data_IF_860071948207
#
_entry.id   IF_860071948207
#
_cell.length_a   1.000
_cell.length_b   1.000
_cell.length_c   1.000
_cell.angle_alpha   90.00
_cell.angle_beta   90.00
_cell.angle_gamma   90.00
#
_symmetry.space_group_name_H-M   'P 1'
#
loop_
_entity.id
_entity.type
_entity.pdbx_description
1 polymer ?
#
# COMPACT_ATOMS: atom_id res chain seq x y z
N UNK A 1 9.53 -20.36 9.47
CA UNK A 1 8.10 -19.76 10.13
C UNK A 1 8.18 -18.97 10.61
N UNK A 2 7.49 -17.44 10.53
CA UNK A 2 7.85 -16.10 11.03
C UNK A 2 7.40 -16.79 12.51
N UNK A 3 7.82 -16.46 13.31
CA UNK A 3 7.27 -16.54 14.91
C UNK A 3 6.41 -15.52 15.05
N UNK A 4 5.50 -15.59 15.54
CA UNK A 4 3.99 -15.19 16.58
C UNK A 4 4.49 -13.30 16.40
N UNK A 5 6.11 -13.67 16.99
CA UNK A 5 6.69 -12.53 17.78
C UNK A 5 6.76 -11.51 16.30
N UNK A 6 7.59 -12.11 15.52
CA UNK A 6 8.26 -11.41 14.07
C UNK A 6 6.91 -10.90 13.33
N UNK A 7 6.08 -12.22 13.11
CA UNK A 7 4.55 -10.74 13.02
C UNK A 7 3.92 -9.90 13.17
N UNK A 8 3.77 -9.77 14.53
CA UNK A 8 3.46 -8.88 15.26
C UNK A 8 4.19 -7.53 14.88
N UNK A 9 5.56 -7.72 14.91
CA UNK A 9 6.56 -6.84 14.39
C UNK A 9 6.20 -6.08 13.08
N UNK A 10 6.35 -6.93 12.05
CA UNK A 10 5.82 -6.80 11.08
C UNK A 10 4.68 -6.06 10.76
N UNK A 11 3.29 -6.04 11.00
CA UNK A 11 1.95 -6.16 11.68
C UNK A 11 2.37 -4.45 12.16
N UNK A 12 3.04 -4.10 13.10
CA UNK A 12 3.01 -2.83 13.80
C UNK A 12 3.95 -2.02 12.61
N UNK A 13 5.16 -2.44 11.96
CA UNK A 13 5.73 -1.57 11.19
C UNK A 13 5.01 -0.89 10.03
N UNK A 14 3.92 -2.05 9.18
CA UNK A 14 2.95 -1.83 8.78
C UNK A 14 1.98 -0.81 9.22
N UNK A 15 1.53 -0.68 9.73
CA UNK A 15 0.71 0.41 10.71
C UNK A 15 1.12 1.45 10.82
N UNK A 16 2.72 1.45 11.13
CA UNK A 16 3.04 2.56 11.91
C UNK A 16 3.12 3.32 10.17
N UNK A 17 3.79 3.02 9.19
CA UNK A 17 4.06 3.21 7.67
C UNK A 17 2.75 3.75 7.06
N UNK A 18 1.60 2.87 7.24
CA UNK A 18 -0.17 3.09 6.78
C UNK A 18 -0.19 5.16 7.84
N UNK A 19 -0.04 4.86 8.93
CA UNK A 19 -0.54 5.95 9.70
C UNK A 19 0.43 7.28 9.51
N UNK A 20 1.49 6.81 9.27
CA UNK A 20 2.39 8.03 8.39
C UNK A 20 1.54 8.68 6.65
N UNK A 21 1.35 7.74 6.43
CA UNK A 21 0.80 8.06 4.89
C UNK A 21 -0.24 8.99 5.15
N UNK A 22 -1.53 8.26 5.97
CA UNK A 22 -2.43 9.05 6.51
C UNK A 22 -2.09 10.18 7.31
N UNK A 23 -0.78 10.62 7.38
CA UNK A 23 -0.89 12.15 8.02
C UNK A 23 -0.13 13.00 7.24
N UNK A 24 0.56 12.46 6.34
CA UNK A 24 0.70 13.64 4.90
C UNK A 24 -0.14 13.47 4.44
N UNK A 25 -1.16 12.60 4.05
CA UNK A 25 -2.24 12.73 3.28
C UNK A 25 -3.09 13.78 3.84
N UNK A 26 -3.12 14.01 4.96
CA UNK A 26 -3.89 14.76 5.84
C UNK A 26 -3.39 16.54 5.96
N UNK A 27 -2.10 16.30 6.60
CA UNK A 27 -1.41 17.68 6.79
C UNK A 27 -0.53 18.10 5.99
N UNK A 28 0.04 17.27 4.77
CA UNK A 28 0.55 18.11 3.44
C UNK A 28 0.51 19.57 2.73
N UNK A 29 -1.29 19.64 2.82
CA UNK A 29 -1.80 21.17 2.60
C UNK A 29 -1.51 21.97 3.56
N UNK A 30 -1.23 21.74 4.45
CA UNK A 30 -0.97 22.91 5.90
C UNK A 30 0.10 23.78 5.53
N UNK A 31 1.54 22.71 4.93
CA UNK A 31 2.95 23.41 4.32
C UNK A 31 2.53 23.82 2.81
N UNK A 32 1.88 24.41 2.56
CA UNK A 32 1.89 24.84 0.65
C UNK A 32 2.95 25.48 0.92
N UNK A 33 2.78 26.60 1.71
CA UNK A 33 4.08 27.86 1.81
C UNK A 33 5.50 27.63 1.57
N UNK A 34 5.60 26.06 2.14
CA UNK A 34 6.87 25.68 2.66
C UNK A 34 7.09 24.29 1.48
N UNK A 35 7.96 24.77 -0.07
CA UNK A 35 7.62 23.83 -1.00
C UNK A 35 8.35 22.99 -1.31
N UNK A 36 9.93 22.76 -0.13
CA UNK A 36 11.02 22.45 0.09
C UNK A 36 10.63 21.25 1.40
N UNK A 37 9.96 21.81 2.35
CA UNK A 37 9.03 20.98 3.19
C UNK A 37 8.31 19.92 2.92
N UNK A 38 7.25 20.68 1.99
CA UNK A 38 6.32 19.60 0.95
C UNK A 38 7.04 18.55 0.58
N UNK A 39 8.29 18.74 -0.26
CA UNK A 39 8.59 18.05 -0.97
C UNK A 39 9.35 16.88 -0.48
N UNK A 40 10.21 16.93 0.84
CA UNK A 40 10.75 15.75 1.58
C UNK A 40 9.42 15.39 2.34
N UNK A 41 7.92 15.73 2.75
CA UNK A 41 6.95 14.79 3.20
C UNK A 41 6.33 13.74 2.02
N UNK A 42 6.73 14.16 0.49
CA UNK A 42 6.51 13.47 -0.40
C UNK A 42 7.00 12.08 -0.98
N UNK A 43 8.16 12.41 -0.21
CA UNK A 43 9.56 11.69 -0.63
C UNK A 43 9.48 10.44 0.41
N UNK A 44 9.06 10.69 1.43
CA UNK A 44 9.24 9.89 2.77
C UNK A 44 7.47 9.34 2.71
N UNK A 45 6.43 9.68 1.97
CA UNK A 45 5.10 9.32 2.20
C UNK A 45 5.56 8.30 1.18
N UNK A 46 6.05 8.42 0.04
CA UNK A 46 6.04 7.42 -1.61
C UNK A 46 6.98 6.17 -1.22
N UNK A 47 7.99 6.53 -0.51
CA UNK A 47 9.19 5.66 0.20
C UNK A 47 8.60 4.59 0.86
N UNK A 48 7.74 5.10 2.46
CA UNK A 48 6.68 4.47 3.19
C UNK A 48 5.66 3.50 2.57
N UNK A 49 5.07 4.00 1.55
CA UNK A 49 4.15 3.22 0.61
C UNK A 49 4.88 2.38 0.01
N UNK A 50 6.36 2.53 -0.70
CA UNK A 50 6.57 1.41 -1.36
C UNK A 50 7.03 0.43 -0.64
N UNK A 51 7.61 0.55 0.59
CA UNK A 51 7.93 -0.05 1.50
C UNK A 51 6.49 -0.88 2.32
N UNK A 52 5.88 -0.26 2.34
CA UNK A 52 4.21 -1.14 1.95
C UNK A 52 3.89 -2.42 1.47
N UNK A 53 4.41 -1.71 0.17
CA UNK A 53 3.93 -2.55 -0.86
C UNK A 53 4.86 -4.54 -0.60
N UNK A 54 6.18 -3.78 -0.96
CA UNK A 54 7.12 -4.92 -0.51
C UNK A 54 7.13 -5.66 0.60
N UNK A 55 6.91 -5.06 1.47
CA UNK A 55 6.39 -6.12 2.53
C UNK A 55 5.18 -6.98 2.51
N UNK A 56 4.25 -6.55 2.02
CA UNK A 56 2.81 -7.44 1.66
C UNK A 56 3.92 -8.39 0.36
N UNK A 57 4.31 -8.26 -0.45
CA UNK A 57 4.79 -9.28 -0.91
C UNK A 57 5.58 -10.06 -0.39
N UNK A 58 6.82 -9.60 0.61
CA UNK A 58 7.77 -10.66 1.35
C UNK A 58 6.35 -11.35 2.10
N UNK A 59 5.15 -11.09 2.82
CA UNK A 59 4.38 -11.62 3.52
C UNK A 59 3.96 -12.63 2.70
N UNK A 60 3.54 -12.47 1.08
CA UNK A 60 3.22 -13.50 0.36
C UNK A 60 3.64 -14.40 -0.21
N UNK A 61 5.10 -13.96 -0.26
CA UNK A 61 6.51 -15.35 -0.40
C UNK A 61 6.83 -16.17 0.44
N UNK A 62 6.45 -15.56 1.95
CA UNK A 62 6.83 -16.49 2.89
C UNK A 62 5.83 -17.49 3.76
N UNK A 63 4.51 -17.15 2.72
CA UNK A 63 3.56 -18.68 3.03
C UNK A 63 3.80 -19.14 1.99
N UNK A 64 3.21 -20.42 3.00
CA UNK A 64 3.39 -21.86 2.49
C UNK A 64 2.73 -22.49 0.91
N UNK A 65 1.48 -21.39 0.98
CA UNK A 65 1.06 -21.79 -0.32
C UNK A 65 1.57 -20.99 -1.43
N UNK A 66 2.85 -19.65 -1.40
CA UNK A 66 3.68 -19.40 -2.52
C UNK A 66 4.31 -20.25 -2.81
N UNK A 67 4.70 -21.02 -1.42
CA UNK A 67 6.51 -21.78 -1.87
C UNK A 67 6.17 -23.45 -2.11
N UNK A 68 4.71 -23.48 -2.11
CA UNK A 68 4.36 -24.94 -2.39
C UNK A 68 3.73 -24.74 -4.01
N UNK A 69 3.78 -23.26 -4.74
CA UNK A 69 3.58 -23.44 -5.97
C UNK A 69 1.99 -22.96 -6.57
N UNK A 70 1.26 -22.95 -5.10
CA UNK A 70 -0.20 -22.62 -5.35
C UNK A 70 -0.26 -20.97 -5.43
N UNK A 71 0.25 -20.00 -6.14
CA UNK A 71 0.52 -18.85 -6.64
C UNK A 71 -0.33 -18.09 -7.34
N UNK A 72 -1.00 -19.34 -8.36
CA UNK A 72 -2.32 -18.02 -8.88
C UNK A 72 -3.56 -18.04 -7.75
N UNK A 73 -4.05 -19.52 -7.21
CA UNK A 73 -4.76 -19.15 -6.23
C UNK A 73 -4.32 -18.18 -5.07
N UNK A 74 -3.67 -17.38 -4.61
CA UNK A 74 -2.84 -16.33 -3.48
C UNK A 74 -3.10 -15.03 -4.53
N UNK A 75 -2.91 -14.77 -5.66
CA UNK A 75 -3.02 -13.85 -6.71
C UNK A 75 -4.36 -13.53 -7.02
N UNK A 76 -5.17 -14.85 -7.27
CA UNK A 76 -6.40 -14.69 -7.86
C UNK A 76 -7.17 -14.24 -6.07
N UNK A 77 -7.11 -14.42 -4.97
CA UNK A 77 -7.34 -14.48 -3.42
C UNK A 77 -7.09 -12.82 -3.34
N UNK A 78 -5.79 -12.55 -3.47
CA UNK A 78 -5.72 -11.04 -3.13
C UNK A 78 -5.54 -9.80 -4.80
N UNK A 79 -5.72 -10.48 -5.44
CA UNK A 79 -6.02 -9.20 -6.82
C UNK A 79 -5.94 -7.65 -6.72
N UNK A 80 -7.32 -8.02 -5.93
CA UNK A 80 -7.91 -6.51 -5.60
C UNK A 80 -7.12 -5.75 -4.73
N UNK A 81 -6.40 -5.73 -3.87
CA UNK A 81 -5.56 -5.60 -3.01
C UNK A 81 -4.25 -4.94 -3.75
N UNK A 82 -3.59 -5.82 -4.67
CA UNK A 82 -2.48 -5.73 -5.19
C UNK A 82 -2.82 -4.52 -6.14
N UNK A 83 -3.87 -4.88 -7.04
CA UNK A 83 -4.03 -3.30 -8.34
C UNK A 83 -4.76 -2.38 -7.46
N UNK A 84 -5.22 -2.00 -6.27
CA UNK A 84 -5.58 -1.32 -5.70
C UNK A 84 -4.08 -0.29 -5.12
N UNK A 85 -3.53 -1.33 -4.75
CA UNK A 85 -2.39 -0.69 -4.46
C UNK A 85 -0.78 -0.28 -4.91
N UNK A 86 -1.28 -0.69 -6.52
CA UNK A 86 -0.51 -0.20 -7.42
C UNK A 86 -0.90 0.69 -8.03
N UNK A 87 -2.17 1.27 -8.46
CA UNK A 87 -2.99 2.15 -8.66
C UNK A 87 -3.06 3.56 -7.82
N UNK A 88 -3.13 3.07 -6.51
CA UNK A 88 -3.17 3.91 -5.08
C UNK A 88 -0.77 4.50 -5.30
N UNK A 89 -0.28 3.76 -5.48
CA UNK A 89 0.81 4.30 -5.74
C UNK A 89 1.08 5.29 -7.02
N UNK A 90 0.73 4.67 -8.17
CA UNK A 90 1.10 5.57 -9.06
C UNK A 90 0.05 7.08 -9.32
N UNK A 91 -1.19 7.00 -8.52
CA UNK A 91 -1.78 8.29 -8.46
C UNK A 91 -1.10 9.50 -7.47
N UNK A 92 -0.33 8.36 -6.25
CA UNK A 92 0.29 9.42 -5.45
C UNK A 92 1.31 10.11 -6.30
N UNK A 93 2.27 9.80 -6.60
CA UNK A 93 3.51 9.92 -7.11
C UNK A 93 3.22 11.15 -8.54
N UNK A 94 1.57 10.77 -9.21
CA UNK A 94 1.75 10.81 -10.60
C UNK A 94 0.62 12.87 -9.47
N UNK A 95 0.20 12.62 -8.68
CA UNK A 95 0.24 14.20 -7.65
C UNK A 95 1.04 14.83 -7.26
N UNK A 96 2.17 14.29 -6.46
CA UNK A 96 3.60 14.56 -6.24
C UNK A 96 3.73 15.20 -6.90
N UNK A 97 4.34 14.86 -8.07
CA UNK A 97 4.78 15.54 -9.68
C UNK A 97 4.11 16.44 -9.60
N UNK A 98 2.82 16.42 -10.18
CA UNK A 98 2.13 17.64 -10.64
C UNK A 98 2.01 18.83 -9.67
N UNK A 99 2.17 18.64 -8.24
CA UNK A 99 2.12 20.05 -7.38
C UNK A 99 3.18 20.22 -7.28
N UNK A 100 4.29 19.39 -7.06
CA UNK A 100 5.65 20.13 -6.76
C UNK A 100 6.38 21.21 -8.07
N UNK A 101 5.86 20.17 -9.32
CA UNK A 101 6.12 21.05 -10.41
C UNK A 101 5.19 22.32 -11.00
N UNK A 102 4.19 22.81 -10.09
CA UNK A 102 3.35 23.69 -10.10
C UNK A 102 3.76 24.80 -8.99
N UNK A 103 4.53 24.45 -7.85
CA UNK A 103 4.51 25.00 -6.41
C UNK A 103 6.02 25.56 -6.92
N UNK A 104 7.26 24.87 -7.33
CA UNK A 104 8.43 25.08 -7.20
C UNK A 104 8.19 26.50 -8.33
N UNK A 105 7.24 26.45 -9.63
CA UNK A 105 7.22 27.35 -10.84
C UNK A 105 6.50 29.00 -9.65
N UNK A 106 5.54 28.69 -8.81
CA UNK A 106 4.48 29.72 -8.36
C UNK A 106 4.54 29.77 -7.31
N UNK A 107 5.22 30.30 -6.46
CA UNK A 107 5.11 29.40 -4.94
C UNK A 107 4.71 30.50 -3.89
N UNK A 108 3.57 31.52 -4.46
CA UNK A 108 3.05 32.56 -3.91
C UNK A 108 1.74 32.39 -4.63
N UNK A 109 1.38 31.93 -5.90
CA UNK A 109 -0.14 31.88 -5.88
C UNK A 109 -1.20 30.37 -6.25
N UNK A 110 -2.02 31.03 -5.21
CA UNK A 110 -3.15 29.19 -4.85
C UNK A 110 -3.43 29.05 -6.69
N UNK A 111 -2.34 28.20 -7.14
CA UNK A 111 -3.11 27.52 -8.43
C UNK A 111 -3.58 26.22 -8.23
N UNK A 112 -4.58 26.39 -8.44
CA UNK A 112 -5.56 24.44 -8.50
C UNK A 112 -6.11 25.25 -10.27
N UNK A 113 -5.54 23.87 -10.84
CA UNK A 113 -6.35 23.33 -11.84
C UNK A 113 -7.25 22.75 -11.84
N UNK A 114 -8.46 22.40 -12.40
CA UNK A 114 -9.44 21.64 -12.56
C UNK A 114 -8.84 19.93 -12.48
N UNK A 115 -8.11 19.78 -13.48
CA UNK A 115 -7.42 18.10 -13.34
C UNK A 115 -6.68 18.00 -12.13
N UNK A 116 -5.77 18.75 -11.77
CA UNK A 116 -5.11 18.64 -10.58
C UNK A 116 -6.14 18.43 -9.43
N UNK A 117 -7.29 19.30 -9.15
CA UNK A 117 -8.35 18.66 -8.16
C UNK A 117 -8.99 17.94 -8.26
N UNK A 118 -9.31 16.71 -9.62
CA UNK A 118 -9.63 15.95 -9.73
C UNK A 118 -9.01 15.30 -9.78
N UNK A 119 -7.62 15.25 -9.80
CA UNK A 119 -6.53 14.03 -9.27
C UNK A 119 -6.32 13.47 -7.97
N UNK A 120 -6.32 14.78 -7.01
CA UNK A 120 -6.50 15.18 -5.73
C UNK A 120 -7.70 14.31 -5.13
N UNK A 121 -8.74 14.55 -5.87
CA UNK A 121 -9.93 13.76 -5.32
C UNK A 121 -9.98 12.32 -5.58
N UNK A 122 -9.55 12.07 -6.65
CA UNK A 122 -9.48 10.29 -6.97
C UNK A 122 -8.36 9.92 -5.94
N UNK A 123 -6.65 10.44 -5.59
CA UNK A 123 -6.06 10.12 -5.13
C UNK A 123 -6.60 9.82 -3.32
N UNK A 124 -7.26 10.93 -2.89
CA UNK A 124 -7.78 10.78 -1.59
C UNK A 124 -8.76 9.70 -1.81
N UNK A 125 -9.46 9.12 -2.47
CA UNK A 125 -10.74 8.26 -1.94
C UNK A 125 -9.94 7.00 -2.59
N UNK A 126 -9.07 6.80 -3.36
CA UNK A 126 -7.93 5.91 -3.44
C UNK A 126 -7.27 5.39 -2.13
N UNK A 127 -6.69 6.75 -1.32
CA UNK A 127 -6.03 6.45 -0.11
C UNK A 127 -6.70 5.57 1.16
N UNK A 128 -8.14 6.13 1.35
CA UNK A 128 -9.40 5.41 2.44
C UNK A 128 -9.57 3.98 2.07
N UNK A 129 -9.69 3.80 0.34
CA UNK A 129 -9.74 2.63 0.15
C UNK A 129 -8.39 1.85 0.13
N UNK A 130 -7.46 1.75 -0.15
CA UNK A 130 -6.24 1.68 -0.05
C UNK A 130 -6.03 1.10 1.78
N UNK A 131 -6.27 1.86 2.56
CA UNK A 131 -6.20 1.52 3.92
C UNK A 131 -7.22 0.60 4.16
N UNK A 132 -8.08 0.72 3.95
CA UNK A 132 -8.83 -0.41 4.54
C UNK A 132 -8.62 -1.71 3.71
N UNK A 133 -8.33 -1.70 2.51
CA UNK A 133 -8.11 -2.97 1.74
C UNK A 133 -6.26 -3.53 1.98
N UNK A 134 -5.70 -2.80 2.31
CA UNK A 134 -4.23 -3.14 2.99
C UNK A 134 -4.64 -3.60 4.00
N UNK A 135 -5.33 -2.91 5.45
CA UNK A 135 -5.11 -3.16 6.76
C UNK A 135 -5.73 -5.16 6.35
N UNK A 136 -7.27 -5.11 5.63
CA UNK A 136 -7.65 -5.87 5.42
C UNK A 136 -6.79 -7.52 5.08
N UNK A 137 -5.88 -7.37 3.78
CA UNK A 137 -5.12 -8.11 3.78
C UNK A 137 -3.41 -8.44 4.75
N UNK A 138 -3.30 -7.88 4.94
CA UNK A 138 -1.97 -7.54 6.43
C UNK A 138 -2.48 -8.78 7.06
N UNK A 139 -4.16 -8.33 7.88
CA UNK A 139 -4.69 -9.31 9.12
C UNK A 139 -4.60 -10.84 8.19
N UNK A 140 -5.26 -10.52 6.96
CA UNK A 140 -5.93 -12.13 6.44
C UNK A 140 -4.46 -12.74 6.28
N UNK A 141 -3.59 -12.02 5.67
CA UNK A 141 -2.15 -12.98 5.72
C UNK A 141 -1.32 -13.38 7.31
N UNK A 142 -1.77 -12.53 8.45
CA UNK A 142 -1.58 -13.63 9.66
C UNK A 142 -2.10 -14.94 9.78
N UNK A 143 -3.07 -15.17 9.09
CA UNK A 143 -4.19 -16.68 9.52
C UNK A 143 -2.95 -17.70 9.41
N UNK A 144 -2.22 -18.38 10.33
CA UNK A 144 -1.81 -19.51 10.46
C UNK A 144 -1.86 -20.56 9.28
N UNK A 145 -2.97 -20.45 8.81
CA UNK A 145 -3.74 -21.56 7.95
C UNK A 145 -2.87 -21.29 6.37
N UNK A 146 -2.39 -20.01 6.62
CA UNK A 146 -1.56 -19.76 4.95
C UNK A 146 0.03 -20.44 5.59
N UNK A 147 0.10 -20.96 6.29
CA UNK A 147 1.88 -21.05 7.11
C UNK A 147 2.14 -22.09 7.40
N UNK A 148 0.59 -23.51 7.17
CA UNK A 148 0.93 -24.54 8.04
C UNK A 148 -0.09 -25.76 6.91
N UNK A 149 0.96 -26.51 6.59
CA UNK A 149 0.19 -27.91 6.05
C UNK A 149 -1.09 -28.11 6.85
N UNK A 150 -2.19 -27.47 6.28
CA UNK A 150 -3.49 -27.40 6.27
C UNK A 150 -4.70 -28.66 5.34
N UNK A 151 -5.37 -29.55 5.68
CA UNK A 151 -6.41 -30.22 5.42
C UNK A 151 -6.76 -29.67 3.83
N UNK A 152 -7.05 -27.99 4.09
CA UNK A 152 -7.40 -26.94 3.10
C UNK A 152 -6.72 -27.28 1.93
N UNK A 153 -5.45 -27.17 2.79
CA UNK A 153 -4.42 -26.26 1.17
C UNK A 153 -4.16 -28.07 0.55
N UNK A 154 -4.26 -29.10 0.92
CA UNK A 154 -4.01 -30.46 0.26
C UNK A 154 -5.28 -30.71 -0.17
N UNK A 155 -6.27 -30.13 0.23
CA UNK A 155 -7.77 -30.26 -0.82
C UNK A 155 -7.61 -29.44 -2.24
N UNK A 156 -6.75 -28.29 -2.02
CA UNK A 156 -6.79 -27.22 -3.17
C UNK A 156 -5.39 -27.79 -3.92
N UNK A 157 -4.30 -28.70 -3.42
CA UNK A 157 -3.37 -29.64 -4.52
C UNK A 157 -4.57 -30.73 -5.68
N UNK A 158 -5.29 -31.28 -4.43
CA UNK A 158 -6.06 -32.53 -5.13
C UNK A 158 -6.76 -32.22 -6.42
N UNK A 159 -7.21 -30.80 -5.75
CA UNK A 159 -8.14 -30.10 -6.95
C UNK A 159 -7.32 -29.68 -8.37
N UNK A 160 -6.12 -28.96 -7.88
CA UNK A 160 -5.12 -28.44 -9.09
C UNK A 160 -4.75 -29.62 -10.05
N UNK A 161 -4.39 -30.90 -9.07
CA UNK A 161 -3.87 -31.92 -10.04
C UNK A 161 -5.06 -32.74 -10.94
N UNK A 162 -6.04 -32.82 -10.91
CA UNK A 162 -7.17 -33.27 -11.56
C UNK A 162 -8.12 -32.56 -12.77
#
# INVERSE_FOLDING_TARGET
>A
MLQTSNYSLVLSLQFLLLSYDLFVNSFSELLQKTPVIQLVLFIIQDIAVLFNIIIIFLMFFNTFVFQAGLVNLLFHKFKGTIILTAVYFALSISLHVWVMNLRWKNSNSFIWTDGLQMLFVFQRLAAVLYCYFYKRTAVRLGDPHFYQDSLWLRKEFMQVRR
#
